data_IF_207825073865
#
_entry.id   IF_207825073865
#
_cell.length_a   1.000
_cell.length_b   1.000
_cell.length_c   1.000
_cell.angle_alpha   90.00
_cell.angle_beta   90.00
_cell.angle_gamma   90.00
#
_symmetry.space_group_name_H-M   'P 1'
#
loop_
_entity.id
_entity.type
_entity.pdbx_description
1 polymer ?
#
# COMPACT_ATOMS: atom_id res chain seq x y z
N UNK A 1 -40.26 54.52 28.85
CA UNK A 1 -40.65 53.08 27.61
C UNK A 1 -39.56 53.29 26.33
N UNK A 2 -38.14 52.36 26.09
CA UNK A 2 -37.92 52.22 25.12
C UNK A 2 -37.40 50.84 25.25
N UNK A 3 -37.60 50.15 24.69
CA UNK A 3 -36.96 48.86 24.12
C UNK A 3 -35.49 49.00 24.34
N UNK A 4 -35.31 47.86 25.01
CA UNK A 4 -33.95 47.13 24.58
C UNK A 4 -34.21 45.19 24.14
N UNK A 5 -34.02 45.55 22.47
CA UNK A 5 -34.34 44.47 21.84
C UNK A 5 -32.99 43.90 21.37
N UNK A 6 -32.53 43.09 21.62
CA UNK A 6 -31.95 41.82 21.32
C UNK A 6 -30.46 42.05 20.70
N UNK A 7 -29.71 41.92 20.81
CA UNK A 7 -28.44 41.09 20.02
C UNK A 7 -28.01 39.79 20.57
N UNK A 8 -28.55 38.68 20.24
CA UNK A 8 -27.68 37.44 20.93
C UNK A 8 -28.06 36.38 20.06
N UNK A 9 -27.08 36.34 19.05
CA UNK A 9 -27.17 35.04 18.06
C UNK A 9 -26.24 35.41 16.89
N UNK A 10 -25.42 34.65 16.30
CA UNK A 10 -25.12 33.71 16.46
C UNK A 10 -23.40 33.21 16.73
N UNK A 11 -23.49 32.01 17.88
CA UNK A 11 -22.18 31.83 18.34
C UNK A 11 -22.12 29.82 18.25
N UNK A 12 -22.92 29.67 17.69
CA UNK A 12 -23.51 27.99 17.47
C UNK A 12 -23.10 27.82 16.87
N UNK A 13 -21.95 27.53 15.36
CA UNK A 13 -21.60 27.09 14.40
C UNK A 13 -19.77 26.61 14.08
N UNK A 14 -19.54 26.67 15.05
CA UNK A 14 -18.37 26.39 15.57
C UNK A 14 -17.72 24.85 16.03
N UNK A 15 -18.42 24.28 16.26
CA UNK A 15 -18.95 22.46 17.01
C UNK A 15 -18.55 21.30 15.66
N UNK A 16 -18.35 21.20 14.40
CA UNK A 16 -18.55 20.33 14.03
C UNK A 16 -17.08 19.95 13.23
N UNK A 17 -15.88 20.32 13.98
CA UNK A 17 -14.86 19.67 13.45
C UNK A 17 -14.38 18.51 15.25
N UNK A 18 -15.36 17.98 15.45
CA UNK A 18 -14.74 16.54 16.21
C UNK A 18 -13.56 15.99 15.67
N UNK A 19 -12.42 15.13 16.15
CA UNK A 19 -11.60 14.20 15.63
C UNK A 19 -12.16 12.95 15.09
N UNK A 20 -12.43 12.75 14.06
CA UNK A 20 -12.88 11.26 13.51
C UNK A 20 -12.27 10.74 14.22
N UNK A 21 -13.65 9.57 15.14
CA UNK A 21 -12.84 8.51 15.88
C UNK A 21 -12.61 7.13 14.89
N UNK A 22 -12.15 7.75 13.53
CA UNK A 22 -11.70 6.24 12.15
C UNK A 22 -10.86 5.35 12.55
N UNK A 23 -11.15 4.43 12.91
CA UNK A 23 -10.16 2.95 12.91
C UNK A 23 -8.87 3.20 11.51
N UNK A 24 -7.69 3.02 12.22
CA UNK A 24 -6.15 3.13 11.27
C UNK A 24 -5.85 1.29 11.25
N UNK A 25 -5.66 1.35 10.32
CA UNK A 25 -5.11 0.30 9.45
C UNK A 25 -3.59 0.42 9.41
N UNK A 26 -2.67 -0.32 9.87
CA UNK A 26 -1.44 -0.52 9.24
C UNK A 26 -1.47 -1.15 8.33
N UNK A 27 -0.48 -0.82 6.81
CA UNK A 27 -0.17 -1.69 5.47
C UNK A 27 1.12 -2.21 5.98
N UNK A 28 1.29 -3.59 5.92
CA UNK A 28 1.83 -5.12 6.34
C UNK A 28 1.78 -5.77 5.00
N UNK A 29 2.92 -6.57 5.19
CA UNK A 29 3.10 -7.70 4.61
C UNK A 29 2.89 -9.26 5.46
N UNK A 30 2.24 -10.14 4.64
CA UNK A 30 2.10 -11.24 5.67
C UNK A 30 3.29 -11.88 5.95
N UNK A 31 3.91 -12.99 6.99
CA UNK A 31 4.86 -12.93 6.55
C UNK A 31 5.00 -14.73 5.44
N UNK A 32 5.80 -14.71 4.93
CA UNK A 32 6.24 -15.48 3.44
C UNK A 32 7.60 -16.81 4.11
N UNK A 33 7.40 -17.53 3.47
CA UNK A 33 8.40 -18.66 3.02
C UNK A 33 9.82 -18.04 2.80
N UNK A 34 10.94 -18.44 2.81
CA UNK A 34 12.25 -17.81 2.29
C UNK A 34 11.94 -18.80 0.87
N UNK A 35 12.57 -18.25 0.25
CA UNK A 35 12.44 -17.98 -1.08
C UNK A 35 14.34 -17.99 -1.72
N UNK A 36 14.80 -18.84 -2.37
CA UNK A 36 16.13 -19.20 -2.58
C UNK A 36 16.86 -17.87 -2.54
N UNK A 37 18.11 -18.23 -1.85
CA UNK A 37 19.22 -17.39 -1.46
C UNK A 37 19.29 -16.47 -3.24
N UNK A 38 19.13 -15.35 -2.96
CA UNK A 38 19.28 -14.30 -4.40
C UNK A 38 20.74 -14.22 -4.41
N UNK A 39 21.47 -14.11 -5.87
CA UNK A 39 22.76 -13.50 -5.73
C UNK A 39 22.78 -12.09 -5.19
N UNK A 40 22.04 -11.01 -5.57
CA UNK A 40 21.79 -9.91 -5.30
C UNK A 40 21.78 -9.85 -3.78
N UNK A 41 22.54 -8.60 -3.04
CA UNK A 41 22.35 -8.95 -1.52
C UNK A 41 21.92 -7.75 -0.99
N UNK A 42 21.80 -6.71 -2.17
CA UNK A 42 21.28 -5.76 -1.52
C UNK A 42 20.11 -5.30 -2.45
N UNK A 43 18.86 -4.93 -2.19
CA UNK A 43 17.87 -4.28 -3.05
C UNK A 43 17.40 -2.70 -2.64
N UNK A 44 17.19 -1.93 -3.42
CA UNK A 44 16.21 -1.09 -3.25
C UNK A 44 14.79 -1.07 -3.83
N UNK A 45 14.16 -0.58 -3.00
CA UNK A 45 12.86 -0.49 -3.06
C UNK A 45 12.37 1.14 -3.21
N UNK A 46 11.97 1.26 -4.50
CA UNK A 46 11.76 2.79 -4.83
C UNK A 46 9.84 2.87 -4.47
N UNK A 47 9.46 4.16 -4.32
CA UNK A 47 8.28 4.66 -3.87
C UNK A 47 7.34 4.06 -4.79
N UNK A 48 6.43 2.98 -4.38
CA UNK A 48 5.25 2.63 -4.84
C UNK A 48 4.64 3.85 -5.69
N UNK A 49 4.64 3.52 -6.82
CA UNK A 49 3.28 4.34 -7.51
C UNK A 49 2.10 3.92 -7.63
N UNK A 50 1.55 4.68 -7.25
CA UNK A 50 -0.46 4.38 -6.65
C UNK A 50 -1.17 5.28 -7.66
N UNK A 51 -2.15 4.34 -8.26
CA UNK A 51 -3.14 5.43 -8.88
C UNK A 51 -3.83 6.27 -7.89
N UNK A 52 -4.54 7.80 -8.03
CA UNK A 52 -4.68 8.76 -7.02
C UNK A 52 -5.93 8.12 -5.94
N UNK A 53 -7.00 7.00 -6.29
CA UNK A 53 -7.90 6.85 -4.98
C UNK A 53 -7.12 6.09 -4.34
N UNK A 54 -6.18 5.28 -4.65
CA UNK A 54 -5.44 4.49 -3.68
C UNK A 54 -4.61 4.48 -2.98
N UNK A 55 -3.91 6.06 -3.53
CA UNK A 55 -2.62 6.87 -2.68
C UNK A 55 -3.16 8.02 -1.93
N UNK A 56 -4.64 7.83 -1.75
CA UNK A 56 -5.27 8.49 -0.65
C UNK A 56 -5.49 7.83 0.65
N UNK A 57 -6.09 8.22 1.84
CA UNK A 57 -6.08 7.63 3.11
C UNK A 57 -6.98 6.75 3.33
N UNK A 58 -8.25 6.87 2.35
CA UNK A 58 -9.41 5.94 2.66
C UNK A 58 -9.14 4.66 2.37
N UNK A 59 -9.79 3.20 3.07
CA UNK A 59 -9.89 2.32 2.22
C UNK A 59 -11.02 2.19 1.26
N UNK A 60 -11.01 1.47 0.00
CA UNK A 60 -11.72 1.97 -0.90
C UNK A 60 -12.17 0.35 -1.07
N UNK A 61 -13.41 0.06 -1.53
CA UNK A 61 -13.80 -1.39 -2.61
C UNK A 61 -15.01 -0.49 -3.20
N UNK A 62 -15.37 -2.12 -4.60
CA UNK A 62 -15.49 -1.77 -5.58
C UNK A 62 -17.39 -1.85 -5.15
N UNK A 63 -18.47 -1.07 -4.99
CA UNK A 63 -19.79 -1.22 -4.71
C UNK A 63 -20.66 -1.24 -6.24
N UNK A 64 -21.93 -1.58 -5.95
CA UNK A 64 -22.99 -1.90 -7.42
C UNK A 64 -22.30 -0.95 -8.37
N UNK A 65 -22.28 -1.63 -9.71
CA UNK A 65 -22.07 -1.00 -10.83
C UNK A 65 -20.71 -0.61 -11.60
N UNK A 66 -19.89 -0.87 -10.43
CA UNK A 66 -18.27 -0.98 -10.83
C UNK A 66 -17.59 0.52 -10.18
N UNK A 67 -18.41 1.32 -9.30
CA UNK A 67 -18.10 2.85 -8.63
C UNK A 67 -17.40 1.96 -7.76
N UNK A 68 -16.08 3.04 -7.33
CA UNK A 68 -15.07 2.49 -5.73
C UNK A 68 -15.78 3.89 -4.85
N UNK A 69 -16.08 3.01 -4.02
CA UNK A 69 -16.35 3.84 -2.70
C UNK A 69 -15.46 3.59 -1.29
N UNK A 70 -15.12 4.72 -0.61
CA UNK A 70 -14.56 4.60 1.12
C UNK A 70 -15.79 3.92 1.94
N UNK A 71 -14.44 2.58 2.45
CA UNK A 71 -15.32 1.84 3.60
C UNK A 71 -14.87 2.97 4.99
N UNK A 72 -16.68 3.57 5.15
CA UNK A 72 -16.63 4.28 5.94
C UNK A 72 -15.94 4.44 7.43
N UNK A 73 -15.65 5.24 8.50
CA UNK A 73 -15.33 4.89 9.89
C UNK A 73 -13.66 4.32 9.81
N UNK A 74 -12.89 4.12 8.43
CA UNK A 74 -11.86 3.39 8.38
C UNK A 74 -10.73 4.34 7.30
N UNK A 75 -9.65 4.00 7.75
CA UNK A 75 -8.47 4.93 7.38
C UNK A 75 -7.30 4.24 7.03
N UNK A 76 -5.70 4.00 6.03
CA UNK A 76 -5.01 3.50 6.55
C UNK A 76 -4.16 4.68 7.62
N UNK A 77 -3.39 3.96 8.34
CA UNK A 77 -2.54 4.35 9.74
C UNK A 77 -1.66 5.51 9.09
N UNK A 78 -1.17 5.41 7.69
CA UNK A 78 0.02 6.06 7.07
C UNK A 78 -0.18 6.56 5.49
N UNK A 79 0.59 7.06 4.77
CA UNK A 79 0.49 7.02 3.31
C UNK A 79 0.72 5.62 2.75
N UNK A 80 0.04 5.60 1.95
CA UNK A 80 -0.70 4.33 1.42
C UNK A 80 1.01 3.65 0.47
N UNK A 81 1.17 4.63 -0.31
CA UNK A 81 2.51 4.37 -1.07
C UNK A 81 4.27 4.17 -0.28
N UNK A 82 4.09 5.07 1.25
CA UNK A 82 4.94 4.46 2.23
C UNK A 82 4.66 3.18 2.66
N UNK A 83 3.29 2.75 3.16
CA UNK A 83 3.51 2.00 3.89
C UNK A 83 3.34 0.75 2.87
N UNK A 84 3.05 0.40 1.77
CA UNK A 84 3.35 -0.64 0.36
C UNK A 84 4.57 -0.81 0.72
N UNK A 85 5.60 0.45 0.04
CA UNK A 85 7.05 0.19 0.20
C UNK A 85 7.34 -0.70 1.03
N UNK A 86 7.42 0.21 2.31
CA UNK A 86 7.78 -0.76 3.60
C UNK A 86 7.62 -2.23 3.48
N UNK A 87 6.29 -2.39 3.36
CA UNK A 87 5.83 -3.76 3.42
C UNK A 87 6.68 -4.61 2.43
N UNK A 88 6.60 -4.24 1.01
CA UNK A 88 6.97 -4.50 0.12
C UNK A 88 8.69 -4.87 0.52
N UNK A 89 9.74 -4.22 1.29
CA UNK A 89 11.37 -4.37 1.68
C UNK A 89 10.87 -4.93 2.66
N UNK A 90 10.69 -5.17 4.01
CA UNK A 90 10.25 -6.12 4.14
C UNK A 90 9.96 -7.87 4.12
N UNK A 91 8.53 -7.51 3.00
CA UNK A 91 8.75 -8.78 2.32
C UNK A 91 9.79 -9.15 1.43
N UNK A 92 10.81 -9.14 0.82
CA UNK A 92 11.79 -9.48 0.31
C UNK A 92 13.04 -9.69 1.31
N UNK A 93 13.25 -8.73 2.04
CA UNK A 93 13.99 -9.15 3.30
C UNK A 93 13.89 -10.57 4.10
N UNK A 94 12.54 -10.74 4.09
CA UNK A 94 12.08 -12.19 4.81
C UNK A 94 12.34 -13.29 3.68
N UNK A 95 12.08 -13.07 2.93
CA UNK A 95 11.97 -14.52 1.55
C UNK A 95 13.68 -14.52 1.28
N UNK A 96 13.95 -13.68 0.65
CA UNK A 96 15.53 -13.82 0.38
C UNK A 96 16.91 -13.67 0.74
N UNK A 97 16.88 -13.15 2.11
CA UNK A 97 18.09 -12.81 2.25
C UNK A 97 18.68 -11.92 2.25
N UNK A 98 18.54 -11.14 1.21
CA UNK A 98 18.92 -9.79 0.76
C UNK A 98 18.24 -8.90 1.84
N UNK A 99 19.57 -7.66 2.16
CA UNK A 99 19.29 -6.24 2.56
C UNK A 99 18.52 -5.38 1.71
N UNK A 100 16.75 -5.71 2.00
CA UNK A 100 16.01 -4.90 1.30
C UNK A 100 15.51 -3.58 1.61
N UNK A 101 16.16 -2.27 1.78
CA UNK A 101 15.52 -1.08 1.84
C UNK A 101 15.04 -0.24 1.12
N UNK A 102 13.95 0.86 1.87
CA UNK A 102 13.10 1.86 1.07
C UNK A 102 14.03 2.69 0.63
N UNK A 103 13.29 3.90 -0.53
CA UNK A 103 14.50 4.71 -1.01
C UNK A 103 14.48 5.87 0.06
N UNK A 104 15.11 7.00 0.37
CA UNK A 104 16.93 6.80 -0.54
C UNK A 104 17.69 5.37 0.12
N UNK A 105 18.27 5.17 -0.73
CA UNK A 105 19.59 3.82 -0.60
C UNK A 105 19.97 4.51 0.50
N UNK A 106 20.36 3.85 1.89
CA UNK A 106 20.87 4.59 3.29
C UNK A 106 22.14 3.92 3.02
N UNK A 107 22.70 3.56 2.46
CA UNK A 107 24.51 2.64 2.30
C UNK A 107 25.51 3.59 1.44
N UNK A 108 26.36 3.84 2.11
CA UNK A 108 27.32 4.95 1.08
C UNK A 108 27.91 3.98 -0.48
N UNK A 109 27.69 2.27 -0.86
CA UNK A 109 27.98 1.69 -1.43
C UNK A 109 26.74 1.92 -1.95
N UNK A 110 26.13 1.46 -3.55
CA UNK A 110 25.05 1.55 -4.52
C UNK A 110 24.50 0.07 -4.17
N UNK A 111 22.79 -0.05 -4.26
CA UNK A 111 22.14 -1.10 -4.63
C UNK A 111 22.65 -1.90 -5.76
N UNK A 112 22.73 -3.75 -5.48
CA UNK A 112 22.83 -3.86 -6.57
C UNK A 112 21.45 -4.17 -7.11
N UNK A 113 20.19 -4.42 -6.79
CA UNK A 113 19.08 -4.12 -7.76
C UNK A 113 18.10 -2.54 -7.36
N UNK A 114 17.29 -1.68 -7.84
CA UNK A 114 16.38 -0.98 -7.49
C UNK A 114 15.33 -1.70 -8.51
N UNK A 115 14.05 -1.91 -7.39
CA UNK A 115 12.88 -2.78 -7.79
C UNK A 115 12.03 -1.38 -7.66
N UNK A 116 11.42 -1.12 -8.94
CA UNK A 116 10.32 -0.18 -9.08
C UNK A 116 8.98 -0.78 -9.49
N UNK A 117 8.28 -0.48 -8.82
CA UNK A 117 6.57 -1.25 -8.75
C UNK A 117 5.43 0.08 -8.69
N UNK A 118 4.75 -0.17 -10.18
CA UNK A 118 3.44 1.19 -10.59
C UNK A 118 2.38 0.02 -10.65
N UNK A 119 1.65 0.16 -9.57
CA UNK A 119 0.31 -0.36 -9.14
C UNK A 119 -1.11 0.41 -9.94
N UNK A 120 -1.78 -0.60 -11.00
CA UNK A 120 -2.94 0.30 -11.37
C UNK A 120 -4.02 0.14 -10.81
N UNK A 121 -4.28 -1.37 -10.21
CA UNK A 121 -4.95 -1.09 -9.25
C UNK A 121 -4.96 -1.90 -7.80
N UNK A 122 -5.86 -1.57 -6.81
CA UNK A 122 -5.17 -1.86 -5.45
C UNK A 122 -6.79 -1.77 -4.53
N UNK A 123 -7.26 -2.42 -4.69
CA UNK A 123 -8.96 -2.33 -4.28
C UNK A 123 -9.55 -3.90 -4.00
N UNK A 124 -10.52 -3.63 -2.96
CA UNK A 124 -11.47 -4.85 -2.86
C UNK A 124 -12.94 -4.56 -4.01
N UNK A 125 -12.68 -5.99 -4.75
CA UNK A 125 -14.02 -6.20 -5.66
C UNK A 125 -15.23 -6.95 -5.17
N UNK A 126 -16.06 -6.45 -6.05
CA UNK A 126 -17.68 -6.81 -5.09
C UNK A 126 -17.86 -8.12 -5.21
N UNK A 127 -16.72 -8.94 -5.77
CA UNK A 127 -17.01 -10.67 -6.38
C UNK A 127 -16.35 -10.94 -5.30
N UNK A 128 -15.70 -10.24 -4.21
CA UNK A 128 -14.64 -10.99 -2.78
C UNK A 128 -13.79 -10.90 -3.15
N UNK A 129 -12.70 -10.56 -3.96
CA UNK A 129 -11.45 -10.70 -4.12
C UNK A 129 -11.08 -9.38 -4.16
N UNK A 130 -9.70 -9.35 -3.46
CA UNK A 130 -8.98 -7.92 -3.38
C UNK A 130 -8.21 -8.42 -4.78
N UNK A 131 -8.00 -6.99 -5.84
CA UNK A 131 -7.02 -7.01 -6.98
C UNK A 131 -5.73 -6.37 -6.61
N UNK A 132 -4.73 -6.83 -6.80
CA UNK A 132 -3.37 -6.00 -6.72
C UNK A 132 -2.50 -6.17 -8.35
N UNK A 133 -3.13 -5.10 -9.47
CA UNK A 133 -2.43 -5.35 -10.83
C UNK A 133 -1.35 -4.67 -11.05
N UNK A 134 -0.72 -4.54 -11.81
CA UNK A 134 0.52 -3.12 -12.42
C UNK A 134 1.74 -4.07 -12.50
N UNK A 135 2.40 -3.62 -12.54
CA UNK A 135 3.81 -3.95 -13.36
C UNK A 135 5.78 -3.71 -12.41
N UNK A 136 6.33 -4.30 -12.39
CA UNK A 136 7.66 -4.17 -11.40
C UNK A 136 8.44 -4.04 -12.25
N UNK A 137 9.58 -3.09 -12.57
CA UNK A 137 11.00 -3.55 -12.82
C UNK A 137 12.30 -3.21 -12.13
N UNK A 138 13.23 -4.28 -12.52
CA UNK A 138 14.25 -4.35 -12.05
C UNK A 138 15.42 -4.12 -12.65
N UNK A 139 15.98 -2.52 -12.32
CA UNK A 139 17.39 -2.56 -13.03
C UNK A 139 18.59 -2.95 -11.78
N UNK A 140 19.45 -2.70 -12.54
CA UNK A 140 20.61 -3.29 -11.70
C UNK A 140 21.70 -2.11 -12.22
N UNK A 141 22.15 -0.97 -11.40
CA UNK A 141 23.02 -0.23 -11.58
C UNK A 141 24.11 -0.39 -11.66
N UNK A 142 25.16 -1.55 -11.22
CA UNK A 142 26.18 -1.91 -11.47
C UNK A 142 26.75 -3.07 -12.22
N UNK A 143 25.08 -3.07 -13.10
CA UNK A 143 25.22 -4.43 -13.84
C UNK A 143 25.46 -6.20 -13.70
N UNK A 144 25.12 -6.24 -12.10
CA UNK A 144 25.14 -7.29 -11.67
C UNK A 144 24.01 -8.42 -11.83
N UNK A 145 22.86 -7.99 -12.29
CA UNK A 145 21.77 -8.35 -12.83
C UNK A 145 21.38 -8.80 -13.78
N UNK A 146 20.06 -8.96 -14.81
CA UNK A 146 19.86 -8.77 -15.85
C UNK A 146 18.42 -7.98 -15.91
N UNK A 147 18.18 -6.92 -16.36
CA UNK A 147 17.36 -5.69 -16.56
C UNK A 147 16.02 -6.00 -17.06
N UNK A 148 14.95 -6.03 -16.29
CA UNK A 148 13.53 -6.65 -16.71
C UNK A 148 12.20 -5.56 -16.67
N UNK A 149 11.07 -5.76 -17.04
CA UNK A 149 9.87 -5.27 -16.68
C UNK A 149 9.16 -6.93 -16.60
N UNK A 150 8.10 -6.77 -15.95
CA UNK A 150 7.29 -8.15 -15.31
C UNK A 150 5.71 -7.38 -15.04
N UNK A 151 4.93 -7.46 -15.93
CA UNK A 151 3.66 -6.88 -15.62
C UNK A 151 3.42 -8.16 -13.57
N UNK A 152 1.92 -8.06 -13.33
CA UNK A 152 1.72 -8.71 -12.21
C UNK A 152 0.22 -8.26 -11.94
N UNK A 153 -0.65 -9.88 -11.97
CA UNK A 153 -2.11 -9.81 -11.58
C UNK A 153 -2.17 -10.32 -10.29
N UNK A 154 -2.45 -9.97 -9.29
CA UNK A 154 -2.50 -10.83 -7.92
C UNK A 154 -3.75 -10.55 -7.29
N UNK A 155 -4.66 -11.72 -6.97
CA UNK A 155 -6.14 -12.04 -7.22
C UNK A 155 -6.03 -12.49 -5.65
N UNK A 156 -6.55 -12.07 -4.29
CA UNK A 156 -7.00 -12.72 -3.09
C UNK A 156 -7.84 -12.71 -2.47
N UNK A 157 -8.56 -13.78 -2.25
CA UNK A 157 -9.74 -13.87 -1.58
C UNK A 157 -9.98 -12.54 -0.43
N UNK A 158 -10.94 -12.08 -0.04
CA UNK A 158 -11.20 -10.92 0.68
C UNK A 158 -11.91 -11.99 1.90
N UNK A 159 -11.76 -12.47 3.10
CA UNK A 159 -11.97 -13.17 4.21
C UNK A 159 -12.67 -11.98 5.04
N UNK A 160 -14.13 -12.18 5.26
CA UNK A 160 -14.94 -11.58 5.71
C UNK A 160 -15.20 -9.96 5.13
N UNK A 161 -16.05 -9.16 5.60
CA UNK A 161 -16.16 -8.00 5.31
C UNK A 161 -15.23 -6.44 5.56
N UNK A 162 -15.68 -5.67 5.11
CA UNK A 162 -15.65 -4.29 5.80
C UNK A 162 -14.21 -4.15 5.74
N UNK A 163 -13.20 -2.78 6.29
CA UNK A 163 -12.11 -2.54 6.16
C UNK A 163 -10.62 -3.16 7.03
N UNK A 164 -11.14 -4.22 7.76
CA UNK A 164 -10.19 -4.83 7.95
C UNK A 164 -9.85 -6.45 7.23
N UNK A 165 -10.80 -6.95 6.30
CA UNK A 165 -11.15 -7.51 5.66
C UNK A 165 -10.49 -7.25 4.28
N UNK A 166 -10.34 -5.92 3.65
CA UNK A 166 -9.59 -5.37 3.04
C UNK A 166 -8.29 -5.53 3.09
N UNK A 167 -7.58 -4.89 4.43
CA UNK A 167 -6.60 -4.49 4.59
C UNK A 167 -5.62 -5.76 4.82
N UNK A 168 -6.15 -6.69 5.26
CA UNK A 168 -5.59 -8.08 5.67
C UNK A 168 -5.63 -8.30 4.31
N UNK A 169 -6.17 -8.82 3.44
CA UNK A 169 -6.57 -9.16 1.71
C UNK A 169 -5.20 -8.19 1.25
N UNK A 170 -5.05 -7.18 1.06
CA UNK A 170 -3.46 -5.76 0.79
C UNK A 170 -2.50 -6.99 1.41
N UNK A 171 -2.55 -6.89 2.76
CA UNK A 171 -1.12 -7.37 3.40
C UNK A 171 -1.12 -9.10 2.76
N UNK A 172 -1.64 -9.75 2.60
CA UNK A 172 -1.42 -11.14 1.68
C UNK A 172 -1.06 -11.07 0.34
N UNK A 173 -1.84 -9.96 -0.55
CA UNK A 173 -1.57 -9.85 -2.21
C UNK A 173 0.19 -9.27 -2.11
N UNK A 174 0.10 -8.08 -1.12
CA UNK A 174 2.03 -7.71 -0.94
C UNK A 174 2.85 -8.73 -0.65
N UNK A 175 2.52 -9.41 0.27
CA UNK A 175 2.85 -10.88 0.20
C UNK A 175 3.63 -11.52 -0.70
N UNK A 176 2.59 -12.03 -1.97
CA UNK A 176 2.33 -12.13 -3.22
C UNK A 176 3.02 -11.82 -4.24
N UNK A 177 3.26 -10.31 -3.91
CA UNK A 177 4.11 -9.61 -5.05
C UNK A 177 5.76 -9.81 -4.47
N UNK A 178 5.74 -9.51 -3.74
CA UNK A 178 7.04 -10.14 -3.00
C UNK A 178 7.89 -11.64 -3.42
N UNK A 179 7.33 -12.19 -3.30
CA UNK A 179 7.39 -13.80 -3.44
C UNK A 179 7.60 -13.85 -5.30
N UNK A 180 6.24 -13.33 -6.30
CA UNK A 180 6.76 -13.20 -7.32
C UNK A 180 7.93 -12.29 -7.63
N UNK A 181 8.61 -11.41 -7.06
CA UNK A 181 9.55 -10.54 -7.27
C UNK A 181 10.68 -11.34 -7.32
N UNK A 182 10.71 -12.08 -5.81
CA UNK A 182 12.07 -12.76 -5.56
C UNK A 182 12.18 -13.82 -6.28
N UNK A 183 11.43 -14.32 -6.78
CA UNK A 183 11.42 -15.81 -7.67
C UNK A 183 12.19 -14.96 -9.54
N UNK A 184 11.25 -13.57 -9.53
CA UNK A 184 11.87 -12.99 -11.11
C UNK A 184 13.82 -12.70 -10.90
N UNK A 185 13.90 -12.35 -9.55
CA UNK A 185 15.70 -11.86 -9.60
C UNK A 185 16.28 -13.54 -9.29
#
# INVERSE_FOLDING_TARGET
MIKALTLMAPLALLAACGPSNDARYLISAAPGEKVANLRSRTIEVRLVSLPSYAAASEIVAEGDGGALFALGGAQWADDPARGMTAALARGLNQRTGAAAAVEPWPLNTGPDVRLDVRVDQAYARADGVFALTGQFAVSSPEGTVREFVRPFDILVPVNGTGPSAAADALSRALAELARQVSQAM
#
